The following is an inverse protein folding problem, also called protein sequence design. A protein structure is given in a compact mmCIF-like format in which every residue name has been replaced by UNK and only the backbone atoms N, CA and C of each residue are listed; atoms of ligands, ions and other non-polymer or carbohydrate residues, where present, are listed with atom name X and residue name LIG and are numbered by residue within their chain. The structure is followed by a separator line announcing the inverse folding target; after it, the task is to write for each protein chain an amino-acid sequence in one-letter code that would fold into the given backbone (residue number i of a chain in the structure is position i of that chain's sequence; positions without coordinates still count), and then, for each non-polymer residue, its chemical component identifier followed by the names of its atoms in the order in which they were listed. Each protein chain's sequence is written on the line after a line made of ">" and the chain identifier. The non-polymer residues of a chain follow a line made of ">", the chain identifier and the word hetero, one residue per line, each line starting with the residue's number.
data_IF_985315856328
#
_entry.id   IF_985315856328
#
_cell.length_a   1.000
_cell.length_b   1.000
_cell.length_c   1.000
_cell.angle_alpha   90.00
_cell.angle_beta   90.00
_cell.angle_gamma   90.00
#
_symmetry.space_group_name_H-M   'P 1'
#
loop_
_entity.id
_entity.type
_entity.pdbx_description
1 polymer ?
#
# COMPACT_ATOMS: atom_id res chain seq x y z
N UNK A 1 -17.61 0.97 9.39
CA UNK A 1 -16.80 0.42 10.35
C UNK A 1 -15.44 0.39 10.45
N UNK A 2 -14.51 -0.31 11.89
CA UNK A 2 -13.42 0.24 11.80
C UNK A 2 -12.68 -1.20 12.26
N UNK A 3 -11.25 -1.52 12.23
CA UNK A 3 -10.38 -2.39 12.61
C UNK A 3 -9.31 -2.16 13.20
N UNK A 4 -8.67 -2.48 14.79
CA UNK A 4 -7.62 -2.20 14.96
C UNK A 4 -6.66 -3.25 15.12
N UNK A 5 -5.10 -3.13 14.66
CA UNK A 5 -4.00 -4.32 14.53
C UNK A 5 -3.12 -3.54 15.61
N UNK A 6 -2.79 -4.60 16.43
CA UNK A 6 -1.01 -4.25 17.20
C UNK A 6 -0.43 -5.01 16.17
N UNK A 7 0.89 -3.94 15.61
CA UNK A 7 1.96 -3.89 14.69
C UNK A 7 3.51 -4.53 16.23
N UNK A 8 4.23 -5.36 16.16
CA UNK A 8 5.35 -4.91 17.10
C UNK A 8 6.47 -4.36 15.88
N UNK A 9 6.42 -2.94 15.74
CA UNK A 9 7.17 -2.93 14.74
C UNK A 9 7.64 -0.78 14.83
N UNK A 10 8.31 -0.41 14.49
CA UNK A 10 8.49 1.08 14.47
C UNK A 10 7.59 1.83 13.63
N UNK A 11 6.42 3.03 14.24
CA UNK A 11 5.69 3.49 13.28
C UNK A 11 6.22 3.97 12.27
N UNK A 12 7.53 4.39 11.85
CA UNK A 12 7.93 4.62 10.49
C UNK A 12 8.23 3.32 9.35
N UNK A 13 8.54 2.19 9.85
CA UNK A 13 8.16 1.59 9.26
C UNK A 13 7.06 1.03 8.32
N UNK A 14 6.02 1.44 8.68
CA UNK A 14 4.70 1.29 8.17
C UNK A 14 4.71 2.58 7.33
N UNK A 15 5.18 3.84 7.56
CA UNK A 15 4.97 4.89 6.63
C UNK A 15 5.90 4.59 6.15
N UNK A 16 7.35 3.70 6.05
CA UNK A 16 8.25 3.13 4.14
C UNK A 16 7.29 2.09 3.28
N UNK A 17 6.27 1.30 4.38
CA UNK A 17 6.18 0.29 3.47
C UNK A 17 4.38 0.84 2.68
N UNK A 18 4.23 2.05 3.29
CA UNK A 18 2.99 2.11 2.22
C UNK A 18 3.51 3.59 0.96
N UNK A 19 4.69 3.72 1.12
CA UNK A 19 5.69 4.75 0.13
C UNK A 19 6.50 3.78 -0.65
N UNK A 20 6.21 2.80 -0.22
CA UNK A 20 7.03 1.48 -1.30
C UNK A 20 6.16 1.21 -2.46
N UNK A 21 6.54 1.32 -3.53
CA UNK A 21 5.33 0.72 -4.48
C UNK A 21 5.17 -0.49 -5.53
N UNK A 22 7.05 -1.25 -4.84
CA UNK A 22 6.82 -2.27 -5.66
C UNK A 22 6.88 -3.42 -4.69
N UNK A 23 6.09 -3.64 -3.29
CA UNK A 23 5.51 -4.36 -3.15
C UNK A 23 4.90 -5.68 -3.56
N UNK A 24 3.73 -4.84 -3.33
CA UNK A 24 2.15 -5.21 -5.16
C UNK A 24 2.75 -6.33 -5.71
N UNK A 25 4.12 -6.19 -6.36
CA UNK A 25 4.58 -7.59 -7.06
C UNK A 25 5.62 -8.63 -6.61
N UNK A 26 6.38 -8.26 -5.13
CA UNK A 26 7.16 -8.99 -4.36
C UNK A 26 7.10 -9.59 -3.67
N UNK A 27 6.12 -8.83 -2.28
CA UNK A 27 5.42 -8.84 -1.08
C UNK A 27 4.11 -9.78 -1.75
N UNK A 28 3.26 -9.11 -1.79
CA UNK A 28 1.97 -9.50 -1.93
C UNK A 28 1.43 -10.14 -3.41
N UNK A 29 2.21 -11.56 -3.25
CA UNK A 29 1.72 -12.02 -4.36
C UNK A 29 0.29 -12.95 -5.04
N UNK A 30 -0.75 -12.77 -3.77
CA UNK A 30 -2.15 -12.43 -4.62
C UNK A 30 -2.44 -12.07 -5.26
N UNK A 31 -1.95 -10.29 -5.23
CA UNK A 31 -1.96 -9.51 -6.29
C UNK A 31 -2.04 -9.94 -7.71
N UNK A 32 -0.41 -10.22 -7.99
CA UNK A 32 -0.03 -10.77 -8.92
C UNK A 32 -1.18 -12.17 -9.58
N UNK A 33 -0.98 -12.71 -8.86
CA UNK A 33 -1.74 -13.79 -9.09
C UNK A 33 -3.36 -13.76 -9.82
N UNK A 34 -3.98 -13.08 -9.05
CA UNK A 34 -5.45 -12.54 -9.24
C UNK A 34 -5.54 -11.59 -10.11
N UNK A 35 -4.29 -10.67 -10.79
CA UNK A 35 -3.42 -9.72 -11.82
C UNK A 35 -4.55 -8.33 -11.18
N UNK A 36 -4.64 -8.52 -10.02
CA UNK A 36 -5.02 -6.99 -9.33
C UNK A 36 -3.59 -5.83 -10.19
N UNK A 37 -2.75 -6.69 -9.74
CA UNK A 37 -0.55 -5.78 -9.62
C UNK A 37 -0.24 -6.02 -11.55
N UNK A 38 0.05 -5.24 -11.95
CA UNK A 38 1.20 -5.77 -13.14
C UNK A 38 2.11 -4.86 -13.49
N UNK A 39 3.16 -5.06 -14.07
CA UNK A 39 4.21 -4.00 -14.44
C UNK A 39 3.60 -3.10 -15.53
N UNK A 40 2.54 -3.23 -16.34
CA UNK A 40 2.46 -2.44 -17.38
C UNK A 40 0.95 -1.69 -16.77
N UNK A 41 0.26 -1.36 -15.99
CA UNK A 41 -0.52 -0.76 -15.09
C UNK A 41 0.47 0.94 -15.23
N UNK A 42 -0.43 2.11 -15.33
CA UNK A 42 -0.30 3.02 -15.64
C UNK A 42 0.01 3.43 -14.26
N UNK A 43 0.97 4.14 -13.61
CA UNK A 43 0.93 4.48 -12.11
C UNK A 43 2.23 5.86 -12.11
N UNK A 44 1.38 6.74 -11.24
CA UNK A 44 2.34 7.75 -10.73
C UNK A 44 2.42 7.79 -9.41
N UNK A 45 3.70 8.69 -8.89
CA UNK A 45 4.03 9.04 -7.68
C UNK A 45 4.13 10.66 -7.29
N UNK A 46 3.60 11.10 -6.47
CA UNK A 46 3.45 12.89 -6.57
C UNK A 46 3.76 13.13 -4.98
N UNK A 47 4.81 13.81 -4.57
CA UNK A 47 4.89 14.77 -3.48
C UNK A 47 4.96 15.82 -3.11
N UNK A 48 4.61 16.09 -1.54
CA UNK A 48 4.40 17.87 -1.90
C UNK A 48 5.51 18.57 -1.79
N UNK A 49 5.39 19.62 -1.58
CA UNK A 49 7.12 20.20 -2.21
C UNK A 49 8.14 19.95 -1.15
N UNK A 50 7.92 19.42 -0.09
CA UNK A 50 8.45 19.41 1.53
C UNK A 50 9.24 17.34 1.57
N UNK A 51 8.30 16.56 0.49
CA UNK A 51 8.30 15.20 0.28
C UNK A 51 7.97 14.71 1.26
N UNK A 52 7.35 15.33 2.42
CA UNK A 52 6.29 14.91 3.43
C UNK A 52 5.34 13.68 3.25
N UNK A 53 4.16 14.74 2.40
CA UNK A 53 3.04 14.06 1.96
C UNK A 53 2.94 13.05 0.65
N UNK A 54 2.46 12.07 0.41
CA UNK A 54 2.57 11.60 -0.68
C UNK A 54 1.40 11.15 -1.22
N UNK A 55 1.33 10.67 -3.11
CA UNK A 55 0.06 10.21 -3.27
C UNK A 55 1.05 8.81 -4.33
N UNK A 56 0.42 7.55 -3.81
CA UNK A 56 0.74 6.67 -5.12
C UNK A 56 -0.90 6.29 -5.62
N UNK A 57 -0.69 6.74 -6.95
CA UNK A 57 -1.91 6.56 -8.15
C UNK A 57 -1.38 5.72 -9.06
N UNK A 58 -2.82 4.60 -9.23
CA UNK A 58 -2.47 3.50 -10.08
C UNK A 58 -3.92 3.43 -11.06
N UNK A 59 -3.73 3.18 -12.21
CA UNK A 59 -4.78 2.81 -13.03
C UNK A 59 -4.45 1.32 -13.98
N UNK A 60 -5.33 0.55 -13.40
CA UNK A 60 -5.82 -0.67 -13.60
C UNK A 60 -5.91 -0.89 -15.40
N UNK A 61 -4.95 -1.20 -16.69
CA UNK A 61 -4.83 -1.31 -17.77
C UNK A 61 -6.05 -2.54 -17.99
N UNK A 62 -6.50 -2.41 -19.45
CA UNK A 62 -7.26 -3.26 -19.61
C UNK A 62 -6.60 -4.73 -19.72
N UNK A 63 -7.29 -5.93 -18.97
CA UNK A 63 -6.83 -7.21 -19.14
C UNK A 63 -6.27 -7.88 -20.90
N UNK A 64 -5.45 -7.60 -21.09
CA UNK A 64 -4.74 -7.94 -22.28
C UNK A 64 -3.80 -8.90 -22.29
N UNK A 65 -3.79 -9.37 -23.23
CA UNK A 65 -3.16 -10.58 -23.16
C UNK A 65 -2.26 -11.03 -21.80
N UNK A 66 -2.32 -12.71 -21.40
CA UNK A 66 -1.96 -13.47 -20.67
C UNK A 66 -0.43 -13.38 -20.24
N UNK A 67 0.02 -13.26 -21.46
CA UNK A 67 1.76 -13.29 -21.89
C UNK A 67 2.59 -13.06 -20.77
N UNK A 68 2.19 -12.09 -20.20
CA UNK A 68 3.69 -11.45 -18.81
C UNK A 68 3.78 -12.34 -17.79
N UNK A 69 2.29 -12.98 -17.31
CA UNK A 69 1.70 -13.40 -16.34
C UNK A 69 2.19 -14.93 -16.24
N UNK A 70 2.24 -15.72 -17.49
CA UNK A 70 2.88 -16.71 -17.60
C UNK A 70 3.85 -17.54 -16.88
N UNK A 71 5.36 -16.75 -16.64
CA UNK A 71 5.86 -17.28 -15.72
C UNK A 71 5.87 -17.25 -14.02
N UNK A 72 5.03 -16.32 -13.51
CA UNK A 72 4.00 -16.57 -12.40
C UNK A 72 3.07 -17.73 -12.19
N UNK A 73 2.00 -18.07 -13.32
CA UNK A 73 0.92 -18.94 -13.15
C UNK A 73 1.32 -19.82 -13.76
N UNK A 74 2.57 -20.29 -13.78
CA UNK A 74 3.77 -21.97 -13.91
C UNK A 74 3.03 -22.36 -12.50
N UNK A 75 3.68 -21.46 -11.25
CA UNK A 75 4.09 -22.05 -9.59
C UNK A 75 2.13 -22.27 -9.31
N UNK A 76 1.32 -21.51 -9.87
CA UNK A 76 -0.18 -21.73 -9.09
C UNK A 76 -1.48 -22.15 -10.50
N UNK A 77 -0.83 -22.89 -10.76
CA UNK A 77 -1.49 -23.82 -12.19
C UNK A 77 -2.94 -24.20 -10.91
N UNK A 78 -4.03 -23.83 -11.25
CA UNK A 78 -5.18 -24.22 -10.55
C UNK A 78 -6.03 -23.12 -9.64
N UNK A 79 -5.28 -22.12 -8.75
CA UNK A 79 -5.88 -21.29 -8.22
C UNK A 79 -6.60 -20.00 -8.70
N UNK A 80 -8.07 -19.98 -8.33
CA UNK A 80 -9.22 -19.28 -8.85
C UNK A 80 -9.75 -18.74 -7.65
N UNK A 81 -10.35 -17.54 -7.72
CA UNK A 81 -11.56 -16.91 -6.61
C UNK A 81 -12.54 -18.23 -6.88
N UNK A 82 -13.52 -18.05 -5.87
CA UNK A 82 -14.82 -18.22 -5.74
C UNK A 82 -15.53 -17.23 -6.05
N UNK A 83 -15.48 -16.09 -6.31
CA UNK A 83 -16.10 -14.89 -6.72
C UNK A 83 -14.69 -14.25 -7.09
N UNK A 84 -14.50 -14.39 -8.42
CA UNK A 84 -13.76 -13.26 -9.03
C UNK A 84 -14.44 -11.55 -9.33
N UNK A 85 -15.32 -11.82 -9.59
CA UNK A 85 -16.33 -10.76 -9.39
C UNK A 85 -16.02 -9.43 -7.74
N UNK A 86 -15.32 -10.05 -6.91
CA UNK A 86 -15.01 -9.37 -6.25
C UNK A 86 -13.99 -8.38 -6.48
N UNK A 87 -13.27 -8.39 -7.54
CA UNK A 87 -11.70 -7.88 -7.98
C UNK A 87 -12.42 -6.76 -9.24
N UNK A 88 -13.89 -6.56 -9.39
CA UNK A 88 -14.47 -5.54 -10.78
C UNK A 88 -14.02 -4.37 -10.21
N UNK A 89 -13.89 -3.34 -11.18
CA UNK A 89 -14.43 -2.23 -10.54
C UNK A 89 -15.82 -1.89 -11.25
N UNK A 90 -16.53 -1.12 -10.22
CA UNK A 90 -17.63 -0.83 -10.41
C UNK A 90 -17.37 0.44 -10.81
N UNK A 91 -17.63 1.39 -11.92
CA UNK A 91 -17.74 2.96 -11.75
C UNK A 91 -18.27 3.95 -10.63
N UNK A 92 -17.83 4.79 -10.13
CA UNK A 92 -18.51 5.56 -9.24
C UNK A 92 -18.45 6.89 -9.61
N UNK A 93 -19.74 7.88 -9.39
CA UNK A 93 -19.78 8.94 -9.52
C UNK A 93 -18.42 9.85 -9.48
N UNK A 94 -17.71 10.07 -8.71
CA UNK A 94 -16.95 10.37 -7.63
C UNK A 94 -15.82 10.07 -7.90
N UNK A 95 -15.54 8.89 -8.81
CA UNK A 95 -14.45 8.25 -9.47
C UNK A 95 -13.83 8.95 -10.58
N UNK A 96 -12.23 8.84 -10.78
CA UNK A 96 -11.80 8.87 -11.90
C UNK A 96 -11.44 7.84 -12.49
N UNK A 97 -10.60 7.39 -13.63
CA UNK A 97 -9.71 6.50 -14.25
C UNK A 97 -9.18 5.40 -13.07
N UNK A 98 -8.29 5.93 -11.65
CA UNK A 98 -7.70 4.94 -11.08
C UNK A 98 -8.07 4.04 -10.47
N UNK A 99 -7.32 3.07 -10.45
CA UNK A 99 -8.04 1.60 -9.67
C UNK A 99 -7.63 1.76 -8.04
N UNK A 100 -6.48 2.51 -8.46
CA UNK A 100 -5.96 2.51 -6.34
C UNK A 100 -5.36 4.19 -6.59
N UNK A 101 -5.69 4.92 -5.22
CA UNK A 101 -5.24 5.87 -5.04
C UNK A 101 -5.04 5.88 -3.54
N UNK A 102 -3.50 5.97 -2.83
CA UNK A 102 -2.82 6.13 -1.79
C UNK A 102 -2.31 7.23 -1.23
N UNK A 103 -2.92 7.80 -0.62
CA UNK A 103 -2.23 9.20 -0.07
C UNK A 103 -1.90 9.57 1.38
N UNK A 104 -0.95 9.52 1.32
CA UNK A 104 -0.08 9.53 2.73
C UNK A 104 0.05 10.90 3.33
N UNK A 105 -0.55 11.18 4.29
CA UNK A 105 -0.49 12.28 5.19
C UNK A 105 0.50 11.98 6.11
N UNK A 106 1.70 12.17 6.44
CA UNK A 106 2.94 12.38 7.20
C UNK A 106 2.67 13.00 8.83
N UNK A 107 2.76 12.69 10.21
CA UNK A 107 3.37 10.96 10.20
C UNK A 107 2.63 10.00 10.31
N UNK A 108 1.16 10.05 9.97
CA UNK A 108 0.47 9.01 10.64
C UNK A 108 -1.11 8.65 9.89
N UNK A 109 -1.61 9.44 8.91
CA UNK A 109 -2.78 9.05 8.47
C UNK A 109 -2.46 8.72 7.12
N UNK A 110 -3.02 7.91 6.70
CA UNK A 110 -3.51 7.18 5.05
C UNK A 110 -4.72 7.63 4.80
N UNK A 111 -5.23 7.59 3.36
CA UNK A 111 -6.04 7.95 2.80
C UNK A 111 -6.45 6.68 1.71
N UNK A 112 -7.07 5.67 1.49
CA UNK A 112 -6.89 5.06 0.17
C UNK A 112 -8.34 4.23 -0.18
N UNK A 113 -8.13 4.67 -1.36
CA UNK A 113 -8.97 4.06 -2.29
C UNK A 113 -8.59 3.14 -3.20
N UNK A 114 -9.52 1.97 -3.09
CA UNK A 114 -8.95 0.53 -3.39
C UNK A 114 -10.04 0.10 -4.17
N UNK A 115 -10.14 -0.08 -5.15
CA UNK A 115 -11.23 -0.82 -6.67
C UNK A 115 -12.58 0.33 -5.74
N UNK A 116 -13.29 -0.63 -5.15
CA UNK A 116 -14.50 0.20 -4.47
C UNK A 116 -13.93 0.28 -3.18
N UNK A 117 -13.12 -0.05 -2.81
CA UNK A 117 -13.26 -0.22 -0.72
C UNK A 117 -12.49 1.75 -0.54
N UNK A 118 -13.24 2.16 0.19
CA UNK A 118 -12.71 3.50 0.36
C UNK A 118 -12.16 3.06 1.96
N UNK A 119 -11.38 3.92 2.50
CA UNK A 119 -10.47 3.82 4.39
C UNK A 119 -9.61 5.05 4.12
N UNK A 120 -9.60 5.06 5.76
CA UNK A 120 -8.77 5.57 6.80
C UNK A 120 -7.71 4.92 7.47
N UNK A 121 -6.42 4.91 7.21
CA UNK A 121 -5.61 4.19 8.21
C UNK A 121 -4.71 5.03 9.45
N UNK A 122 -4.76 4.86 10.24
CA UNK A 122 -4.39 5.92 11.43
C UNK A 122 -2.88 4.53 12.25
N UNK A 123 -2.23 5.41 12.07
CA UNK A 123 -0.66 5.25 12.53
C UNK A 123 -0.64 5.52 13.91
N UNK A 124 -1.25 4.72 15.09
CA UNK A 124 -0.43 4.94 16.13
C UNK A 124 0.60 4.62 17.06
N UNK A 125 1.67 5.13 17.30
CA UNK A 125 2.53 4.61 18.29
C UNK A 125 2.21 4.66 19.30
N UNK A 126 3.07 3.75 20.08
CA UNK A 126 2.76 2.83 21.41
C UNK A 126 3.65 2.91 21.96
N UNK A 127 4.96 3.13 21.09
CA UNK A 127 6.45 2.88 21.67
C UNK A 127 7.42 2.99 20.71
N UNK A 128 8.64 2.80 20.89
CA UNK A 128 9.65 2.69 19.55
C UNK A 128 9.54 1.78 19.15
N UNK A 129 8.98 0.99 19.03
CA UNK A 129 8.78 -1.11 18.96
C UNK A 129 7.51 -1.89 18.41
N UNK A 130 6.02 -0.48 18.96
CA UNK A 130 5.15 -0.96 18.34
C UNK A 130 4.42 0.21 18.23
N UNK A 131 3.16 -0.24 17.35
CA UNK A 131 1.85 0.73 16.79
C UNK A 131 0.68 -0.21 16.78
N UNK A 132 -0.73 0.98 16.86
CA UNK A 132 -1.53 0.57 16.59
C UNK A 132 -1.64 1.14 15.44
N UNK A 133 -2.27 0.15 14.89
CA UNK A 133 -3.19 0.56 12.94
C UNK A 133 -4.22 0.16 12.92
N UNK A 134 -5.21 1.49 12.87
CA UNK A 134 -6.50 1.37 13.04
C UNK A 134 -6.99 2.07 11.61
N UNK A 135 -8.06 1.24 11.20
CA UNK A 135 -8.47 1.48 9.57
C UNK A 135 -9.93 1.91 9.93
N UNK A 136 -10.45 2.75 9.33
CA UNK A 136 -12.22 2.88 9.15
C UNK A 136 -12.13 2.54 7.79
N UNK A 137 -13.43 2.12 7.56
CA UNK A 137 -14.04 1.82 6.30
C UNK A 137 -15.35 2.53 6.35
N UNK A 138 -15.16 3.43 5.11
CA UNK A 138 -16.63 4.00 4.34
C UNK A 138 -17.13 3.05 3.67
N UNK A 139 -19.23 3.48 3.89
CA UNK A 139 -19.96 3.08 2.52
C UNK A 139 -20.44 4.71 2.21
N UNK A 140 -21.29 4.92 1.50
CA UNK A 140 -22.27 5.83 1.10
C UNK A 140 -23.54 5.59 1.81
N UNK A 141 -24.03 7.08 2.02
CA UNK A 141 -25.57 6.56 2.05
C UNK A 141 -26.40 6.52 1.45
N UNK A 142 -26.24 6.43 -0.14
CA UNK A 142 -27.02 6.04 -1.60
C UNK A 142 -26.32 4.40 -1.81
N UNK A 143 -25.63 4.16 -1.12
CA UNK A 143 -25.20 2.61 -1.99
C UNK A 143 -25.78 1.42 -1.82
N UNK A 144 -26.62 1.28 -2.62
CA UNK A 144 -27.30 -0.04 -2.43
C UNK A 144 -26.64 -1.07 -1.74
N UNK A 145 -27.44 -2.03 -1.30
CA UNK A 145 -27.15 -3.34 -0.70
C UNK A 145 -26.13 -4.12 -1.44
N UNK A 146 -26.17 -4.47 -2.57
CA UNK A 146 -24.88 -4.99 -3.37
C UNK A 146 -23.63 -3.69 -3.09
N UNK A 147 -23.95 -2.77 -3.47
CA UNK A 147 -22.26 -1.91 -3.49
C UNK A 147 -21.92 -1.90 -2.02
N UNK A 148 -22.70 -1.79 -1.02
CA UNK A 148 -22.72 -2.28 0.47
C UNK A 148 -22.09 -3.74 0.82
N UNK A 149 -22.13 -4.98 0.21
CA UNK A 149 -21.66 -6.08 0.40
C UNK A 149 -20.29 -6.01 -0.25
N UNK A 150 -20.37 -5.60 -1.69
CA UNK A 150 -18.79 -5.47 -2.55
C UNK A 150 -17.79 -4.69 -1.37
N UNK A 151 -18.21 -3.13 -1.00
CA UNK A 151 -17.09 -2.50 -0.15
C UNK A 151 -16.44 -3.29 1.35
N UNK A 152 -17.60 -3.85 2.12
CA UNK A 152 -17.62 -4.89 2.84
C UNK A 152 -16.38 -6.09 2.98
N UNK A 153 -16.79 -6.72 1.82
CA UNK A 153 -15.92 -8.09 1.01
C UNK A 153 -14.77 -7.40 0.60
N UNK A 154 -14.35 -6.09 0.05
CA UNK A 154 -13.28 -5.62 0.06
C UNK A 154 -12.47 -4.89 0.83
N UNK A 155 -13.03 -4.58 2.01
CA UNK A 155 -12.83 -4.16 3.10
C UNK A 155 -12.27 -5.65 4.14
N UNK A 156 -12.42 -6.56 3.69
CA UNK A 156 -11.85 -7.43 4.36
C UNK A 156 -10.71 -8.29 3.62
N UNK A 157 -10.62 -7.95 2.43
CA UNK A 157 -10.10 -8.61 1.54
C UNK A 157 -8.66 -7.74 2.20
N UNK A 158 -8.87 -6.64 1.81
CA UNK A 158 -7.57 -5.11 2.24
C UNK A 158 -7.40 -5.02 3.33
N UNK A 159 -7.82 -5.38 4.22
CA UNK A 159 -7.98 -4.66 5.88
C UNK A 159 -6.72 -6.03 6.68
N UNK A 160 -6.86 -5.73 7.63
CA UNK A 160 -6.45 -5.92 8.55
C UNK A 160 -6.18 -7.87 8.26
N UNK A 161 -7.23 -8.19 8.56
CA UNK A 161 -7.43 -9.72 8.29
C UNK A 161 -7.36 -10.60 7.33
N UNK A 162 -7.07 -9.43 5.94
CA UNK A 162 -7.01 -9.93 4.70
C UNK A 162 -5.55 -10.58 4.43
N UNK A 163 -5.11 -10.87 3.09
CA UNK A 163 -4.09 -11.48 2.53
C UNK A 163 -3.08 -10.13 2.00
N UNK A 164 -3.54 -8.98 2.37
CA UNK A 164 -2.44 -7.83 1.88
C UNK A 164 -2.09 -7.12 3.13
N UNK A 165 -3.12 -6.99 3.80
CA UNK A 165 -2.49 -6.17 5.17
C UNK A 165 -1.65 -6.81 6.16
N UNK A 166 -1.90 -8.42 5.69
CA UNK A 166 -1.57 -9.20 6.65
C UNK A 166 -0.12 -9.39 6.78
N UNK A 167 0.38 -9.52 5.09
CA UNK A 167 1.88 -9.62 5.01
C UNK A 167 2.29 -7.99 5.39
N UNK A 168 1.95 -7.01 5.10
CA UNK A 168 2.71 -5.98 5.81
C UNK A 168 2.83 -5.90 7.44
N UNK A 169 1.88 -6.47 7.80
CA UNK A 169 1.85 -6.57 9.47
C UNK A 169 3.33 -7.68 9.67
N UNK A 170 3.73 -8.50 8.94
CA UNK A 170 4.18 -10.06 9.30
C UNK A 170 5.57 -9.46 8.63
N UNK A 171 6.03 -8.57 7.55
CA UNK A 171 7.22 -7.64 7.06
C UNK A 171 8.09 -6.98 8.12
N UNK A 172 6.93 -5.50 8.70
CA UNK A 172 7.19 -4.90 9.52
C UNK A 172 8.05 -5.65 10.90
N UNK A 173 7.34 -6.82 11.43
CA UNK A 173 7.82 -7.32 12.33
C UNK A 173 9.06 -8.28 11.98
N UNK A 174 9.47 -8.45 10.69
CA UNK A 174 10.79 -9.61 10.95
C UNK A 174 11.61 -7.87 11.04
N UNK A 175 11.65 -7.06 9.86
CA UNK A 175 12.51 -5.60 9.71
C UNK A 175 12.76 -5.09 11.12
N UNK A 176 11.76 -5.01 12.17
CA UNK A 176 12.19 -4.67 13.86
C UNK A 176 12.85 -5.71 14.07
N UNK A 177 12.98 -6.81 14.04
CA UNK A 177 13.64 -7.66 14.97
C UNK A 177 15.00 -7.49 14.09
N UNK A 178 15.07 -6.98 12.58
CA UNK A 178 16.32 -7.25 12.21
C UNK A 178 17.49 -6.38 12.40
N UNK A 179 16.68 -4.69 12.45
CA UNK A 179 16.92 -3.57 12.94
C UNK A 179 17.53 -3.60 14.77
N UNK A 180 16.64 -4.27 15.00
CA UNK A 180 16.84 -4.58 16.85
C UNK A 180 18.43 -5.56 17.08
N UNK A 181 18.30 -6.65 16.52
CA UNK A 181 19.31 -7.55 16.66
C UNK A 181 20.51 -6.74 15.93
N UNK A 182 20.78 -5.93 15.29
CA UNK A 182 22.25 -4.69 14.52
C UNK A 182 22.09 -3.69 14.58
N UNK A 183 22.23 -3.00 16.10
CA UNK A 183 21.21 -1.42 16.14
C UNK A 183 22.52 -0.29 15.19
N UNK A 184 23.91 -1.14 14.99
CA UNK A 184 24.24 -0.31 14.04
C UNK A 184 24.40 -0.77 12.60
N UNK A 185 23.27 -1.27 12.04
CA UNK A 185 23.16 -1.58 10.86
C UNK A 185 22.63 -0.46 9.84
N UNK A 186 22.61 -0.22 8.84
CA UNK A 186 22.18 1.12 7.83
C UNK A 186 21.24 -0.12 6.69
N UNK A 187 20.28 1.06 6.31
CA UNK A 187 19.38 0.61 5.79
C UNK A 187 19.81 1.58 4.14
N UNK A 188 19.33 1.21 3.37
CA UNK A 188 19.66 1.68 1.68
C UNK A 188 18.53 1.83 1.37
N UNK A 189 17.99 3.36 0.53
CA UNK A 189 16.71 3.68 -0.49
C UNK A 189 16.95 4.19 -1.18
N UNK A 190 17.82 3.40 -2.25
CA UNK A 190 18.44 3.93 -3.65
C UNK A 190 17.58 2.90 -4.63
N UNK A 191 16.63 2.38 -4.36
CA UNK A 191 16.06 1.93 -5.92
C UNK A 191 15.36 3.08 -6.94
N UNK A 192 15.53 3.19 -7.83
CA UNK A 192 15.48 4.11 -9.02
C UNK A 192 16.33 5.72 -9.00
N UNK A 193 17.28 5.18 -8.04
CA UNK A 193 18.37 6.60 -7.88
C UNK A 193 18.43 6.96 -6.60
N UNK A 194 19.19 8.24 -6.30
CA UNK A 194 19.11 8.85 -4.96
C UNK A 194 18.41 10.15 -4.36
N UNK A 195 17.60 10.94 -5.89
CA UNK A 195 16.41 12.10 -5.71
C UNK A 195 15.53 11.82 -5.41
N UNK A 196 14.96 12.19 -4.50
CA UNK A 196 13.44 12.39 -4.56
C UNK A 196 12.12 13.34 -5.43
N UNK A 197 11.45 12.82 -6.51
CA UNK A 197 11.02 13.08 -7.39
C UNK A 197 9.91 12.97 -7.49
N UNK A 198 8.92 13.12 -8.23
CA UNK A 198 7.86 12.84 -8.92
C UNK A 198 8.14 11.88 -10.12
N UNK A 199 7.26 10.71 -10.12
CA UNK A 199 7.95 9.78 -11.09
C UNK A 199 6.43 9.41 -12.16
N UNK A 200 6.44 8.55 -12.97
CA UNK A 200 5.52 7.65 -13.52
C UNK A 200 5.46 6.14 -13.72
N UNK A 201 6.23 5.71 -13.04
CA UNK A 201 6.65 4.47 -12.35
C UNK A 201 7.03 4.10 -10.87
N UNK A 202 6.16 2.58 -10.76
CA UNK A 202 6.36 2.37 -9.31
C UNK A 202 7.66 1.82 -8.91
N UNK A 203 8.39 1.36 -10.20
CA UNK A 203 9.67 1.05 -9.72
C UNK A 203 10.80 1.74 -8.96
N UNK A 204 10.79 2.72 -7.77
CA UNK A 204 11.46 3.51 -7.27
C UNK A 204 11.06 3.75 -5.56
N UNK A 205 11.79 4.04 -4.89
CA UNK A 205 12.01 4.02 -3.22
C UNK A 205 11.83 6.12 -3.10
N UNK A 206 11.38 6.65 -4.24
CA UNK A 206 11.69 8.04 -4.39
C UNK A 206 10.84 8.62 -3.34
N UNK A 207 9.39 8.13 -2.64
CA UNK A 207 8.73 8.31 -2.14
C UNK A 207 9.22 8.45 -0.15
N UNK A 208 10.12 7.29 0.12
CA UNK A 208 10.75 6.95 0.96
C UNK A 208 11.99 8.09 1.73
N UNK A 209 12.47 8.17 0.09
CA UNK A 209 13.61 9.25 0.81
C UNK A 209 12.90 10.75 0.81
N UNK A 210 11.97 10.98 0.40
CA UNK A 210 11.40 12.41 0.43
C UNK A 210 10.75 12.46 1.71
N UNK A 211 10.33 11.02 2.38
CA UNK A 211 9.53 10.97 3.86
C UNK A 211 11.08 11.47 4.81
N UNK A 212 12.19 10.76 4.84
CA UNK A 212 13.24 10.62 5.30
C UNK A 212 14.02 12.27 5.71
N UNK A 213 14.37 12.41 4.14
CA UNK A 213 14.94 14.04 4.06
C UNK A 213 13.92 15.23 5.04
N UNK A 214 12.40 14.98 5.02
CA UNK A 214 11.77 15.80 5.93
C UNK A 214 11.93 15.69 7.32
N UNK A 215 11.81 14.05 7.41
CA UNK A 215 11.92 13.84 9.00
C UNK A 215 13.48 14.09 9.48
N UNK A 216 14.64 13.89 8.77
CA UNK A 216 16.28 13.93 9.38
C UNK A 216 15.39 15.88 9.58
N UNK A 217 15.16 16.39 8.53
CA UNK A 217 15.45 18.09 8.62
C UNK A 217 14.38 18.59 10.40
N UNK A 218 13.20 18.23 10.45
CA UNK A 218 12.44 18.28 11.54
C UNK A 218 12.86 17.56 13.30
N UNK A 219 13.68 16.69 12.94
CA UNK A 219 14.48 15.97 13.81
C UNK A 219 15.46 16.45 13.95
N UNK A 220 16.27 17.74 13.42
CA UNK A 220 17.77 17.93 13.69
C UNK A 220 18.65 16.85 13.53
N UNK A 221 18.19 15.67 12.61
CA UNK A 221 19.72 15.09 12.62
C UNK A 221 20.45 15.08 11.51
N UNK A 222 21.86 15.33 11.87
CA UNK A 222 22.81 15.52 11.11
C UNK A 222 22.68 14.30 10.09
N UNK A 223 23.16 14.50 9.20
CA UNK A 223 23.11 13.37 8.01
C UNK A 223 24.64 12.89 7.75
#
# INVERSE_FOLDING_TARGET
>A
GYNRQRIPGNWKLMQENIKDPYPPGLLHTWFVTFGLWRADNRSQLRMDAHGRHAAMISTRGKAGDAGSVTAVSSFKQGMALNDPSLLDIVPEPWWGEPSVVMTTLFPSVIFQQQVNSVSTRHIQPVGPGAFDFVWTHFGFEDDTPEMTERRLRQANLFGPAGYVSADDGEVIEFSQQAFASKPSGQALAELGGREAEDTEHMVTETLIRGMYRYWRRVMEVQS
#
